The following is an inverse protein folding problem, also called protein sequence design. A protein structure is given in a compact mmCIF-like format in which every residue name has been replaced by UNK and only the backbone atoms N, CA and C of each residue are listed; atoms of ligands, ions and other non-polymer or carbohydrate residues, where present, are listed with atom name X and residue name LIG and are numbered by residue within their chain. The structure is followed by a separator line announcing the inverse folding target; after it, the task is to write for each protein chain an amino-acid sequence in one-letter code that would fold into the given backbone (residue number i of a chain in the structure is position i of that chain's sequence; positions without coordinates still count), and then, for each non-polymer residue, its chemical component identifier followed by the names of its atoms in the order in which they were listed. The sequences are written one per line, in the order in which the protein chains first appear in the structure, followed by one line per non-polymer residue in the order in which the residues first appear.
data_IF_416221601793
#
_entry.id   IF_416221601793
#
_cell.length_a   1.000
_cell.length_b   1.000
_cell.length_c   1.000
_cell.angle_alpha   90.00
_cell.angle_beta   90.00
_cell.angle_gamma   90.00
#
_symmetry.space_group_name_H-M   'P 1'
#
loop_
_entity.id
_entity.type
_entity.pdbx_description
1 polymer ?
#
# COMPACT_ATOMS: atom_id res chain seq x y z
N UNK A 1 -20.85 -1.47 -28.01
CA UNK A 1 -20.80 -1.18 -26.92
C UNK A 1 -19.86 0.44 -26.60
N UNK A 2 -20.63 1.24 -26.01
CA UNK A 2 -20.72 2.91 -26.34
C UNK A 2 -19.27 2.74 -25.24
N UNK A 3 -18.16 3.92 -25.60
CA UNK A 3 -17.15 4.03 -25.00
C UNK A 3 -17.87 5.08 -23.60
N UNK A 4 -17.56 4.16 -22.42
CA UNK A 4 -17.61 4.58 -21.66
C UNK A 4 -16.88 5.75 -21.12
N UNK A 5 -16.69 7.22 -20.94
CA UNK A 5 -15.89 8.40 -20.97
C UNK A 5 -14.46 8.09 -19.95
N UNK A 6 -13.45 6.86 -19.96
CA UNK A 6 -12.41 6.73 -19.15
C UNK A 6 -11.87 7.92 -18.57
N UNK A 7 -11.97 8.35 -17.40
CA UNK A 7 -11.25 8.88 -16.55
C UNK A 7 -9.61 8.51 -16.63
N UNK A 8 -9.35 10.03 -17.52
CA UNK A 8 -7.99 10.32 -18.26
C UNK A 8 -7.27 10.87 -16.54
N UNK A 9 -6.08 9.99 -16.54
CA UNK A 9 -4.63 10.58 -15.54
C UNK A 9 -3.40 11.04 -15.93
N UNK A 10 -2.74 11.39 -15.34
CA UNK A 10 -1.20 11.74 -15.83
C UNK A 10 -0.82 10.58 -15.05
N UNK A 11 -0.88 10.23 -13.86
CA UNK A 11 0.01 9.53 -12.85
C UNK A 11 -1.29 8.34 -12.62
N UNK A 12 -0.85 7.12 -12.42
CA UNK A 12 -2.02 6.09 -11.18
C UNK A 12 -0.53 5.47 -10.90
N UNK A 13 -0.86 5.42 -9.25
CA UNK A 13 0.00 4.42 -8.39
C UNK A 13 -0.49 3.60 -7.65
N UNK A 14 -0.50 2.60 -7.84
CA UNK A 14 -1.31 1.26 -6.94
C UNK A 14 -0.29 0.75 -6.42
N UNK A 15 -0.03 -0.09 -4.90
CA UNK A 15 0.31 -0.98 -4.25
C UNK A 15 -0.36 -1.70 -3.33
N UNK A 16 0.52 -3.56 -2.79
CA UNK A 16 -0.23 -4.07 -2.09
C UNK A 16 -1.40 -4.86 -2.50
N UNK A 17 -1.58 -5.27 -3.74
CA UNK A 17 -2.52 -6.63 -4.43
C UNK A 17 -2.49 -7.53 -4.10
N UNK A 18 -1.10 -7.83 -3.28
CA UNK A 18 -0.85 -9.29 -3.12
C UNK A 18 -1.35 -10.68 -4.03
N UNK A 19 -1.76 -10.45 -4.92
CA UNK A 19 -2.08 -11.69 -6.06
C UNK A 19 -1.71 -13.19 -5.51
N UNK A 20 -2.35 -13.99 -5.27
CA UNK A 20 -2.25 -15.43 -5.19
C UNK A 20 -2.77 -15.63 -3.59
N UNK A 21 -3.25 -14.59 -2.64
CA UNK A 21 -3.86 -14.14 -1.33
C UNK A 21 -5.33 -14.58 -1.58
N UNK A 22 -6.13 -15.32 -0.85
CA UNK A 22 -7.67 -15.47 -1.14
C UNK A 22 -7.64 -13.94 0.01
N UNK A 23 -7.02 -13.24 0.33
CA UNK A 23 -7.74 -11.52 0.80
C UNK A 23 -7.68 -10.65 -0.61
N UNK A 24 -6.40 -11.18 -1.41
CA UNK A 24 -6.51 -10.03 -2.14
C UNK A 24 -7.84 -9.50 -3.21
N UNK A 25 -8.12 -8.70 -3.04
CA UNK A 25 -9.41 -7.88 -4.36
C UNK A 25 -8.84 -7.20 -5.88
N UNK A 26 -8.49 -8.82 -6.19
CA UNK A 26 -7.77 -8.33 -7.59
C UNK A 26 -8.67 -7.76 -8.42
N UNK A 27 -10.35 -8.83 -8.36
CA UNK A 27 -11.53 -8.36 -9.35
C UNK A 27 -11.82 -6.76 -9.04
N UNK A 28 -11.59 -6.14 -8.09
CA UNK A 28 -11.92 -4.74 -7.69
C UNK A 28 -10.47 -3.89 -8.57
N UNK A 29 -9.38 -3.73 -8.18
CA UNK A 29 -8.07 -3.08 -8.91
C UNK A 29 -8.26 -3.74 -10.34
N UNK A 30 -8.60 -4.61 -11.04
CA UNK A 30 -8.87 -4.81 -12.62
C UNK A 30 -10.08 -3.98 -13.06
N UNK A 31 -11.11 -3.88 -12.32
CA UNK A 31 -12.34 -2.74 -12.42
C UNK A 31 -11.87 -1.72 -12.55
N UNK A 32 -10.79 -1.36 -11.13
CA UNK A 32 -10.55 0.24 -11.49
C UNK A 32 -9.49 0.77 -12.41
N UNK A 33 -8.69 -0.13 -12.83
CA UNK A 33 -8.09 0.18 -14.06
C UNK A 33 -8.47 -0.01 -15.01
N UNK A 34 -9.47 -0.68 -15.43
CA UNK A 34 -10.46 -0.98 -16.54
C UNK A 34 -11.53 0.24 -16.82
N UNK A 35 -11.71 1.37 -16.03
CA UNK A 35 -11.86 2.20 -16.02
C UNK A 35 -11.28 3.56 -16.13
N UNK A 36 -10.24 3.42 -16.63
CA UNK A 36 -9.09 4.54 -17.02
C UNK A 36 -8.77 4.78 -17.35
N UNK A 37 -7.79 5.75 -17.88
CA UNK A 37 -6.43 5.84 -18.80
C UNK A 37 -5.70 6.72 -18.14
N UNK A 38 -4.48 6.22 -18.32
CA UNK A 38 -2.86 6.82 -17.47
C UNK A 38 -2.03 7.54 -19.09
N UNK A 39 -1.30 8.16 -18.18
CA UNK A 39 -0.08 8.49 -18.86
C UNK A 39 1.25 7.12 -18.41
N UNK A 40 1.01 7.36 -17.15
CA UNK A 40 1.59 6.23 -16.53
C UNK A 40 0.97 5.66 -15.53
N UNK A 41 1.51 4.54 -15.40
CA UNK A 41 0.96 3.32 -14.49
C UNK A 41 2.25 3.26 -13.70
N UNK A 42 2.22 3.09 -12.54
CA UNK A 42 3.05 2.66 -11.33
C UNK A 42 2.49 1.67 -10.63
N UNK A 43 3.01 0.74 -10.47
CA UNK A 43 2.90 -0.98 -9.63
C UNK A 43 3.68 -1.05 -8.26
N UNK A 44 3.95 -0.19 -7.04
CA UNK A 44 4.26 0.33 -6.59
C UNK A 44 5.12 -0.74 -5.23
N UNK A 45 5.22 -2.16 -6.09
CA UNK A 45 5.35 -3.32 -4.94
C UNK A 45 4.38 -4.00 -4.44
N UNK A 46 4.60 -5.23 -3.96
CA UNK A 46 3.91 -6.31 -3.53
C UNK A 46 2.75 -6.25 -4.39
N UNK A 47 2.66 -6.33 -5.73
CA UNK A 47 1.34 -6.82 -6.84
C UNK A 47 1.53 -8.20 -6.46
N UNK A 48 2.27 -8.73 -6.77
CA UNK A 48 2.03 -10.23 -6.37
C UNK A 48 3.08 -10.86 -5.08
N UNK A 49 2.24 -11.80 -4.62
CA UNK A 49 2.53 -12.63 -3.51
C UNK A 49 2.94 -13.49 -3.60
N UNK A 50 4.38 -13.82 -3.87
CA UNK A 50 5.62 -14.45 -4.54
C UNK A 50 5.81 -15.71 -3.41
N UNK A 51 5.83 -15.30 -1.98
CA UNK A 51 5.47 -16.39 -1.38
C UNK A 51 4.33 -17.36 -0.77
N UNK A 52 3.21 -16.16 -0.92
CA UNK A 52 2.10 -17.43 -1.19
C UNK A 52 1.77 -18.38 -2.42
N UNK A 53 2.61 -18.09 -3.68
CA UNK A 53 2.81 -18.36 -4.53
C UNK A 53 3.20 -20.08 -4.66
N UNK A 54 4.53 -19.96 -3.82
CA UNK A 54 5.58 -20.81 -3.86
C UNK A 54 5.12 -21.90 -2.81
N UNK A 55 3.58 -22.06 -2.17
CA UNK A 55 2.95 -22.78 -1.21
C UNK A 55 2.27 -23.26 -1.03
N UNK A 56 1.29 -23.30 -2.51
CA UNK A 56 -0.04 -24.17 -3.08
C UNK A 56 0.23 -24.32 -4.44
N UNK A 57 -0.35 -25.01 -5.16
CA UNK A 57 -0.24 -25.64 -6.64
C UNK A 57 -1.69 -24.82 -7.14
N UNK A 58 -2.01 -23.77 -8.03
CA UNK A 58 -3.06 -23.53 -8.49
C UNK A 58 -3.40 -22.53 -7.79
N UNK A 59 -2.82 -21.32 -7.20
CA UNK A 59 -3.31 -19.98 -7.30
C UNK A 59 -3.30 -18.97 -7.99
N UNK A 60 -2.66 -19.59 -9.49
CA UNK A 60 -2.94 -18.32 -10.55
C UNK A 60 -4.41 -18.59 -11.50
N UNK A 61 -4.70 -18.19 -11.43
CA UNK A 61 -6.58 -18.51 -11.49
C UNK A 61 -6.61 -17.14 -12.55
N UNK A 62 -7.86 -17.14 -13.59
CA UNK A 62 -8.49 -16.13 -14.48
C UNK A 62 -8.50 -14.93 -14.20
N UNK A 63 -8.44 -15.00 -12.95
CA UNK A 63 -8.59 -13.20 -12.90
C UNK A 63 -7.04 -12.33 -12.64
N UNK A 64 -6.36 -13.03 -11.63
CA UNK A 64 -5.21 -12.73 -12.52
C UNK A 64 -4.31 -12.36 -13.42
N UNK A 65 -4.93 -13.54 -14.40
CA UNK A 65 -4.39 -12.97 -16.24
C UNK A 65 -5.23 -12.05 -16.71
N UNK A 66 -6.40 -11.60 -15.70
CA UNK A 66 -7.51 -10.65 -16.19
C UNK A 66 -6.90 -9.28 -16.05
N UNK A 67 -5.92 -9.36 -14.72
CA UNK A 67 -5.42 -8.18 -14.20
C UNK A 67 -4.53 -7.71 -15.50
N UNK A 68 -3.33 -8.39 -15.86
CA UNK A 68 -2.18 -8.21 -16.24
C UNK A 68 -3.02 -8.09 -17.85
N UNK A 69 -3.97 -8.21 -18.48
CA UNK A 69 -4.60 -8.14 -19.58
C UNK A 69 -4.94 -6.97 -19.74
N UNK A 70 -5.34 -6.38 -18.60
CA UNK A 70 -6.22 -4.96 -18.71
C UNK A 70 -4.58 -3.73 -18.70
N UNK A 71 -3.14 -4.54 -18.04
CA UNK A 71 -1.99 -3.25 -18.42
C UNK A 71 -1.79 -3.73 -19.82
N UNK A 72 -1.72 -5.12 -20.13
CA UNK A 72 -0.90 -4.79 -21.38
C UNK A 72 -1.92 -4.10 -22.79
N UNK A 73 -3.07 -3.92 -22.23
CA UNK A 73 -4.43 -2.94 -23.04
C UNK A 73 -3.57 -1.70 -22.72
N UNK A 74 -3.39 -1.17 -21.60
CA UNK A 74 -2.96 0.45 -21.20
C UNK A 74 -1.94 0.32 -21.97
N UNK A 75 -0.81 -0.30 -22.02
CA UNK A 75 0.30 -0.32 -22.64
C UNK A 75 0.35 -0.58 -24.31
N UNK A 76 -0.48 -1.09 -24.75
CA UNK A 76 -0.64 -1.13 -26.49
C UNK A 76 -1.90 -0.04 -26.75
N UNK A 77 -3.05 0.12 -25.69
CA UNK A 77 -3.71 1.05 -26.61
C UNK A 77 -3.69 2.56 -26.33
N UNK A 78 -3.59 2.77 -24.97
CA UNK A 78 -3.48 3.81 -24.31
C UNK A 78 -1.79 4.15 -24.24
N UNK A 79 -0.57 3.51 -24.70
CA UNK A 79 0.61 3.90 -24.76
C UNK A 79 0.84 4.65 -23.06
N UNK A 80 0.55 3.70 -22.60
CA UNK A 80 0.58 3.53 -20.70
C UNK A 80 2.04 3.33 -20.59
N UNK A 81 3.02 4.50 -20.04
CA UNK A 81 4.40 3.53 -19.82
C UNK A 81 3.98 3.23 -17.84
N UNK A 82 4.46 1.93 -18.01
CA UNK A 82 4.24 0.45 -17.16
C UNK A 82 5.68 0.83 -16.13
N UNK A 83 5.66 1.29 -15.27
CA UNK A 83 6.57 0.42 -14.05
C UNK A 83 6.55 -0.01 -13.02
N UNK A 84 7.15 -1.39 -12.53
CA UNK A 84 6.94 -1.55 -11.93
C UNK A 84 8.15 -1.73 -10.33
N UNK A 85 7.69 -1.18 -9.77
CA UNK A 85 9.02 -1.33 -8.31
C UNK A 85 8.41 -2.16 -7.17
N UNK A 86 9.93 -2.94 -7.18
CA UNK A 86 9.79 -4.36 -6.51
C UNK A 86 9.65 -4.28 -4.91
N UNK A 87 8.59 -4.91 -4.18
CA UNK A 87 7.93 -5.10 -2.57
C UNK A 87 9.07 -6.20 -1.91
N UNK A 88 8.77 -6.62 -0.69
CA UNK A 88 9.31 -7.11 0.05
C UNK A 88 8.57 -8.85 -0.23
N UNK A 89 7.15 -8.59 -1.08
CA UNK A 89 6.74 -9.77 -1.19
C UNK A 89 6.75 -10.32 -3.13
N UNK A 90 7.35 -9.41 -3.90
CA UNK A 90 7.90 -9.95 -4.57
C UNK A 90 9.62 -9.85 -5.13
N UNK A 91 9.95 -10.39 -4.13
CA UNK A 91 11.31 -10.96 -3.78
C UNK A 91 12.05 -11.67 -4.96
N UNK A 92 11.37 -12.28 -5.75
CA UNK A 92 11.83 -12.77 -6.68
C UNK A 92 11.84 -12.32 -7.82
N UNK A 93 11.81 -11.22 -7.78
CA UNK A 93 11.93 -10.33 -8.82
C UNK A 93 13.16 -9.20 -8.80
N UNK A 94 14.12 -9.32 -7.67
CA UNK A 94 15.28 -9.06 -6.90
C UNK A 94 16.11 -8.57 -8.13
N UNK A 95 16.35 -10.55 -8.23
CA UNK A 95 17.59 -11.15 -9.01
C UNK A 95 17.55 -10.46 -10.24
N UNK A 96 16.48 -9.45 -11.19
CA UNK A 96 16.14 -9.46 -12.61
C UNK A 96 16.07 -7.49 -12.76
N UNK A 97 16.12 -7.15 -11.35
CA UNK A 97 15.86 -5.79 -11.43
C UNK A 97 16.87 -5.21 -11.17
N UNK A 98 17.38 -3.86 -11.74
CA UNK A 98 16.71 -3.17 -12.98
C UNK A 98 16.49 -4.30 -14.00
N UNK A 99 15.46 -4.16 -14.73
CA UNK A 99 14.97 -4.53 -16.16
C UNK A 99 14.27 -4.08 -16.56
N UNK A 100 14.15 -4.20 -18.09
CA UNK A 100 12.80 -3.75 -18.91
C UNK A 100 12.57 -4.97 -19.49
N UNK A 101 11.21 -5.52 -19.61
CA UNK A 101 10.39 -6.50 -20.02
C UNK A 101 9.06 -6.73 -20.47
N UNK A 102 9.09 -6.77 -22.00
CA UNK A 102 7.50 -6.74 -22.46
C UNK A 102 7.26 -4.77 -22.04
N UNK A 103 7.73 -3.98 -22.18
CA UNK A 103 7.71 -2.75 -22.42
C UNK A 103 7.55 -2.18 -20.75
N UNK A 104 7.60 -3.29 -19.62
CA UNK A 104 7.53 -2.89 -18.06
C UNK A 104 8.61 -2.72 -17.63
N UNK A 105 9.05 -1.46 -17.01
CA UNK A 105 10.68 -0.98 -16.36
C UNK A 105 10.15 -1.75 -15.12
N UNK A 106 11.36 -2.69 -14.74
CA UNK A 106 10.84 -2.94 -13.07
C UNK A 106 12.36 -2.36 -12.78
N UNK A 107 12.28 -1.95 -11.63
CA UNK A 107 13.06 -1.05 -10.70
C UNK A 107 12.92 -0.88 -9.20
N UNK A 108 14.03 -0.54 -8.21
CA UNK A 108 13.53 -0.90 -6.62
C UNK A 108 12.99 0.94 -6.45
N UNK A 109 13.60 1.59 -7.20
CA UNK A 109 13.08 3.04 -7.05
C UNK A 109 12.84 3.69 -8.57
N UNK A 110 12.13 4.51 -8.45
CA UNK A 110 11.22 5.48 -9.59
C UNK A 110 11.17 6.72 -8.91
N UNK A 111 11.67 7.23 -9.98
CA UNK A 111 11.50 8.86 -9.92
C UNK A 111 10.22 9.75 -10.83
N UNK A 112 9.50 10.38 -9.98
CA UNK A 112 8.05 11.42 -11.03
C UNK A 112 9.12 13.02 -10.68
N UNK A 113 8.38 13.19 -12.00
CA UNK A 113 9.10 14.67 -11.96
C UNK A 113 7.88 15.53 -12.68
N UNK A 114 7.04 16.10 -11.64
CA UNK A 114 5.86 16.76 -12.20
C UNK A 114 5.84 17.96 -11.72
N UNK A 115 5.32 19.11 -12.18
CA UNK A 115 4.63 19.85 -12.11
C UNK A 115 5.99 20.90 -10.99
N UNK A 116 7.68 21.00 -11.22
CA UNK A 116 8.45 21.06 -10.34
C UNK A 116 8.47 20.75 -9.33
N UNK A 117 8.05 19.35 -9.03
CA UNK A 117 8.21 18.61 -7.74
C UNK A 117 8.66 17.65 -8.37
N UNK A 118 9.29 17.15 -7.53
CA UNK A 118 10.17 15.60 -7.60
C UNK A 118 9.27 14.33 -6.35
N UNK A 119 9.14 13.14 -6.89
CA UNK A 119 9.07 12.63 -5.82
C UNK A 119 9.35 10.98 -6.40
N UNK A 120 10.04 10.44 -5.55
CA UNK A 120 10.58 9.00 -5.30
C UNK A 120 10.01 7.89 -4.78
N UNK A 121 9.29 7.17 -6.23
CA UNK A 121 8.63 5.90 -5.63
C UNK A 121 9.26 5.00 -5.17
N UNK A 122 9.06 4.41 -4.08
CA UNK A 122 9.52 3.08 -3.25
C UNK A 122 8.20 2.43 -2.95
N UNK A 123 8.59 1.08 -3.08
CA UNK A 123 7.43 0.23 -1.96
C UNK A 123 7.47 0.15 -0.35
N UNK A 124 8.88 0.41 0.23
CA UNK A 124 8.75 1.29 1.63
C UNK A 124 9.46 -0.12 2.44
N UNK A 125 9.79 -1.14 2.02
CA UNK A 125 9.73 -2.54 2.88
C UNK A 125 11.56 -2.38 3.65
N UNK A 126 12.37 -1.96 2.69
CA UNK A 126 13.85 -1.30 3.40
C UNK A 126 14.11 -0.62 4.95
N UNK A 127 13.26 0.37 5.21
CA UNK A 127 12.75 1.11 6.11
C UNK A 127 12.38 0.30 6.90
N UNK A 128 11.74 -0.23 6.88
CA UNK A 128 10.28 -1.34 7.82
C UNK A 128 11.52 -2.52 8.58
N UNK A 129 12.12 -1.88 9.99
CA UNK A 129 12.69 -2.92 10.78
C UNK A 129 12.03 -3.63 11.54
N UNK A 130 10.62 -3.69 11.76
CA UNK A 130 10.39 -4.56 12.43
C UNK A 130 8.28 -4.08 12.57
N UNK A 131 7.90 -3.11 11.77
CA UNK A 131 6.81 -3.28 12.07
C UNK A 131 5.68 -3.68 11.20
N UNK A 132 6.17 -5.10 10.59
CA UNK A 132 4.69 -5.95 9.95
C UNK A 132 4.50 -7.03 10.89
N UNK A 133 4.61 -7.16 12.07
CA UNK A 133 4.27 -7.91 13.44
C UNK A 133 3.29 -6.89 14.06
N UNK A 134 3.80 -5.61 14.10
CA UNK A 134 2.71 -4.84 15.04
C UNK A 134 1.51 -4.09 14.54
N UNK A 135 1.62 -4.34 12.90
CA UNK A 135 0.45 -3.62 12.77
C UNK A 135 -1.05 -3.77 13.13
N UNK A 136 -0.88 -5.17 13.25
CA UNK A 136 -2.13 -5.95 13.79
C UNK A 136 -2.42 -5.38 15.19
N UNK A 137 -1.60 -5.06 15.51
CA UNK A 137 -1.62 -4.36 17.56
C UNK A 137 -2.22 -3.12 16.80
N UNK A 138 -2.01 -2.21 16.13
CA UNK A 138 -2.07 -0.55 16.13
C UNK A 138 -3.94 -0.99 15.37
N UNK A 139 -4.23 -1.65 14.53
CA UNK A 139 -5.33 -2.15 14.24
C UNK A 139 -6.44 -2.23 15.19
N UNK A 140 -6.14 -3.29 15.96
CA UNK A 140 -6.83 -3.79 17.45
C UNK A 140 -6.74 -3.20 18.37
N UNK A 141 -5.84 -1.87 18.17
CA UNK A 141 -5.90 -1.02 19.26
C UNK A 141 -7.70 0.41 19.51
N UNK A 142 -7.55 0.75 18.01
CA UNK A 142 -8.87 1.21 18.39
C UNK A 142 -10.66 0.76 18.60
N UNK A 143 -10.79 -0.54 17.50
CA UNK A 143 -11.99 -1.34 17.83
C UNK A 143 -12.02 -2.23 18.94
N UNK A 144 -10.48 -2.60 19.39
CA UNK A 144 -10.65 -3.89 20.59
C UNK A 144 -10.74 -3.44 21.96
N UNK A 145 -9.88 -1.74 22.11
CA UNK A 145 -9.64 -1.33 22.68
C UNK A 145 -10.83 -1.04 23.89
N UNK A 146 -12.01 -1.26 23.42
CA UNK A 146 -13.02 -1.38 24.51
C UNK A 146 -13.47 -2.14 24.81
N UNK A 147 -13.56 -3.20 23.58
CA UNK A 147 -14.41 -4.82 23.68
C UNK A 147 -13.25 -5.25 24.80
N UNK A 148 -11.81 -5.05 24.72
CA UNK A 148 -10.26 -5.68 25.73
C UNK A 148 -10.92 -5.13 27.10
N UNK A 149 -11.10 -3.67 27.29
CA UNK A 149 -11.51 -2.89 28.52
C UNK A 149 -12.71 -3.91 29.13
N UNK A 150 -14.17 -4.14 28.68
CA UNK A 150 -15.14 -4.86 28.94
C UNK A 150 -14.30 -6.53 29.74
N UNK A 151 -13.95 -7.24 28.84
CA UNK A 151 -13.01 -8.39 28.83
C UNK A 151 -12.02 -8.41 30.14
N UNK A 152 -11.59 -7.57 30.02
CA UNK A 152 -10.48 -7.19 31.14
C UNK A 152 -11.51 -6.81 32.73
N UNK A 153 -11.94 -6.04 32.49
CA UNK A 153 -13.23 -5.90 33.57
C UNK A 153 -13.96 -7.21 34.17
N UNK A 154 -13.87 -7.91 33.41
CA UNK A 154 -15.05 -9.17 33.45
C UNK A 154 -14.11 -10.63 34.00
N UNK A 155 -12.77 -10.47 33.42
CA UNK A 155 -11.34 -11.45 33.80
C UNK A 155 -11.21 -10.75 35.08
N UNK A 156 -11.45 -9.60 35.62
CA UNK A 156 -10.52 -9.07 36.80
C UNK A 156 -11.58 -9.75 38.06
N UNK A 157 -12.83 -9.86 37.74
CA UNK A 157 -13.75 -9.99 38.72
C UNK A 157 -13.90 -11.27 38.58
N UNK A 158 -13.50 -12.37 37.92
CA UNK A 158 -13.40 -13.62 37.89
C UNK A 158 -12.43 -13.85 38.58
N UNK A 159 -11.20 -13.54 38.64
CA UNK A 159 -9.84 -13.51 39.62
C UNK A 159 -9.94 -13.20 40.69
N UNK A 160 -10.20 -11.97 41.01
CA UNK A 160 -11.01 -11.81 42.42
C UNK A 160 -11.56 -12.76 43.01
N UNK A 161 -12.34 -13.36 42.73
CA UNK A 161 -13.47 -14.28 43.30
C UNK A 161 -12.29 -15.17 43.83
N UNK A 162 -11.26 -15.65 43.27
CA UNK A 162 -10.64 -16.80 42.88
C UNK A 162 -8.84 -16.30 43.98
N UNK A 163 -9.27 -15.52 44.08
CA UNK A 163 -7.77 -15.03 45.68
C UNK A 163 -7.00 -14.55 44.66
N UNK A 164 -7.11 -14.27 43.33
CA UNK A 164 -5.71 -13.26 42.69
C UNK A 164 -5.47 -12.18 42.27
N UNK A 165 -4.28 -11.47 42.04
CA UNK A 165 -4.48 -10.13 42.05
C UNK A 165 -4.93 -10.13 40.78
N UNK A 166 -5.54 -8.68 40.42
CA UNK A 166 -5.65 -7.88 39.49
C UNK A 166 -4.74 -7.90 38.36
N UNK A 167 -4.92 -8.21 37.33
CA UNK A 167 -4.26 -8.00 36.17
C UNK A 167 -4.39 -6.83 34.96
N UNK A 168 -3.60 -6.00 34.55
CA UNK A 168 -4.76 -4.82 33.92
C UNK A 168 -3.43 -5.17 32.52
N UNK A 169 -4.44 -5.85 31.28
CA UNK A 169 -4.22 -5.43 30.50
C UNK A 169 -4.22 -4.05 29.69
N UNK A 170 -4.17 -3.40 30.37
CA UNK A 170 -4.35 -1.65 29.61
C UNK A 170 -3.25 -0.84 29.63
N UNK A 171 -1.89 -1.93 30.82
CA UNK A 171 -0.82 -1.39 30.40
C UNK A 171 0.35 -2.29 29.83
N UNK A 172 -0.13 -3.64 29.40
CA UNK A 172 0.37 -4.12 28.30
C UNK A 172 -0.31 -3.14 26.88
N UNK A 173 -1.24 -2.80 26.81
CA UNK A 173 -1.73 -2.32 25.11
C UNK A 173 -1.07 -0.79 25.37
N UNK A 174 -1.20 -0.30 25.91
CA UNK A 174 -0.46 1.48 26.35
C UNK A 174 1.01 1.37 25.86
N UNK A 175 1.77 -0.05 26.29
CA UNK A 175 2.98 -0.53 26.13
C UNK A 175 3.20 -0.52 24.78
N UNK A 176 2.31 -1.33 23.98
CA UNK A 176 2.29 -2.00 22.62
C UNK A 176 1.52 -0.65 21.83
N UNK A 177 0.88 0.29 22.31
CA UNK A 177 0.39 1.35 21.39
C UNK A 177 1.54 2.27 21.36
N UNK A 178 2.53 2.33 22.74
CA UNK A 178 3.19 3.32 22.23
C UNK A 178 4.19 2.83 21.78
N UNK A 179 4.89 1.60 21.42
CA UNK A 179 6.17 0.87 20.51
C UNK A 179 5.70 1.21 19.22
N UNK A 180 4.45 0.90 18.89
CA UNK A 180 3.91 0.67 17.43
C UNK A 180 3.60 2.17 17.12
N UNK A 181 3.04 3.79 17.88
CA UNK A 181 3.97 4.83 17.44
C UNK A 181 5.14 5.07 16.90
N UNK A 182 5.92 4.68 17.85
CA UNK A 182 7.35 4.91 17.76
C UNK A 182 8.25 4.16 16.79
N UNK A 183 7.69 3.04 16.30
CA UNK A 183 8.29 2.38 15.17
C UNK A 183 7.71 2.88 13.74
N UNK A 184 6.30 3.57 13.82
CA UNK A 184 6.21 4.56 12.90
C UNK A 184 6.86 5.95 12.59
N UNK A 185 6.65 6.39 13.66
CA UNK A 185 7.77 7.79 13.85
C UNK A 185 9.30 7.55 13.08
N UNK A 186 9.83 6.09 13.21
CA UNK A 186 10.92 6.07 13.28
C UNK A 186 11.52 5.83 11.56
N UNK A 187 9.86 4.66 10.83
CA UNK A 187 9.48 4.89 9.85
C UNK A 187 9.53 5.80 8.63
N UNK A 188 9.45 6.34 9.23
CA UNK A 188 8.51 8.33 9.02
C UNK A 188 10.03 9.10 8.36
N UNK A 189 10.92 8.72 9.53
CA UNK A 189 11.96 10.05 9.86
C UNK A 189 12.66 9.43 8.69
N UNK A 190 12.88 7.90 8.57
CA UNK A 190 14.01 6.96 7.36
C UNK A 190 13.52 8.00 6.35
N UNK A 191 12.59 7.83 5.86
CA UNK A 191 11.99 7.46 4.40
C UNK A 191 11.56 8.98 4.09
N UNK A 192 11.84 10.39 5.00
CA UNK A 192 12.10 11.64 4.90
C UNK A 192 13.47 11.91 4.64
N UNK A 193 14.62 11.25 5.15
CA UNK A 193 15.56 11.35 5.25
C UNK A 193 16.11 10.55 4.14
N UNK A 194 16.03 9.82 3.62
CA UNK A 194 15.50 9.31 2.38
C UNK A 194 15.25 9.92 0.98
N UNK A 195 14.18 10.47 1.10
CA UNK A 195 13.41 11.48 -0.26
C UNK A 195 14.38 12.75 0.17
N UNK A 196 15.13 13.56 0.95
CA UNK A 196 16.06 14.72 1.27
C UNK A 196 17.45 13.83 0.43
N UNK A 197 17.97 13.11 0.22
CA UNK A 197 19.29 12.30 -0.23
C UNK A 197 18.89 12.52 -1.65
N UNK A 198 17.70 11.54 -1.89
CA UNK A 198 17.11 12.06 -3.46
C UNK A 198 17.24 13.31 -4.30
N UNK A 199 17.15 14.54 -3.40
CA UNK A 199 16.99 15.72 -3.72
C UNK A 199 15.18 15.84 -4.21
N UNK A 200 14.45 14.94 -3.26
CA UNK A 200 12.42 14.93 -3.85
C UNK A 200 12.03 15.51 -2.53
N UNK A 201 11.16 16.68 -2.93
CA UNK A 201 10.05 17.17 -2.65
C UNK A 201 9.21 15.76 -1.92
N UNK A 202 8.92 15.04 -2.44
CA UNK A 202 8.33 14.24 -1.72
C UNK A 202 8.60 12.58 -1.57
N UNK A 203 7.70 11.33 -1.27
CA UNK A 203 7.83 9.79 -1.52
C UNK A 203 6.37 9.46 -1.69
N UNK A 204 6.55 9.04 -2.44
CA UNK A 204 5.36 7.41 -2.52
C UNK A 204 5.39 6.40 -2.36
N UNK A 205 4.77 5.64 -1.16
CA UNK A 205 5.03 4.51 -1.00
C UNK A 205 3.72 3.33 -0.74
N UNK A 206 4.00 2.02 0.10
CA UNK A 206 2.99 1.65 -0.28
C UNK A 206 3.29 0.79 1.57
N UNK A 207 3.39 -0.73 1.35
CA UNK A 207 3.92 -1.82 2.42
C UNK A 207 3.14 -1.37 3.82
N UNK A 208 2.81 -0.33 4.27
CA UNK A 208 2.40 -0.28 5.60
C UNK A 208 0.40 -0.18 5.36
N UNK A 209 0.01 -0.19 4.21
CA UNK A 209 -1.26 -0.84 3.76
C UNK A 209 -2.17 0.30 4.18
N UNK A 210 -1.98 1.79 4.30
CA UNK A 210 -2.82 2.64 5.31
C UNK A 210 -2.30 4.00 4.08
N UNK A 211 -3.93 4.32 3.55
CA UNK A 211 -3.49 5.11 2.80
C UNK A 211 -3.26 6.85 3.53
N UNK A 212 -2.00 7.34 3.41
CA UNK A 212 -1.68 8.87 4.11
C UNK A 212 -1.34 10.13 3.56
N UNK A 213 -1.43 10.75 3.37
CA UNK A 213 -0.90 12.34 3.18
C UNK A 213 -0.80 13.20 3.66
N UNK A 214 0.63 13.32 4.29
CA UNK A 214 0.89 14.25 5.06
C UNK A 214 2.32 14.72 5.19
N UNK A 215 2.66 15.83 5.59
CA UNK A 215 3.61 16.59 5.44
C UNK A 215 5.22 15.93 6.95
N UNK A 216 6.27 15.17 6.20
CA UNK A 216 7.00 15.04 7.02
C UNK A 216 8.09 16.02 7.56
N UNK A 217 9.55 15.64 8.30
CA UNK A 217 10.51 16.64 8.22
C UNK A 217 10.56 17.05 7.08
N UNK A 218 11.56 18.18 6.89
CA UNK A 218 12.55 18.63 6.26
C UNK A 218 11.18 18.92 5.07
N UNK A 219 9.78 19.19 5.38
CA UNK A 219 9.12 19.06 4.22
C UNK A 219 8.55 18.37 3.90
N UNK A 220 9.35 17.15 3.29
CA UNK A 220 9.21 16.11 2.77
C UNK A 220 7.55 15.53 2.54
N UNK A 221 6.95 15.96 1.38
CA UNK A 221 5.40 14.91 1.20
C UNK A 221 5.49 13.58 1.34
N UNK A 222 4.91 12.79 2.07
CA UNK A 222 4.57 12.10 2.45
C UNK A 222 2.92 11.32 1.94
N UNK A 223 3.35 10.05 1.10
CA UNK A 223 2.41 9.60 0.54
C UNK A 223 2.59 8.25 0.32
N UNK A 224 0.90 7.64 1.04
CA UNK A 224 1.24 6.41 0.80
C UNK A 224 -0.50 6.02 -0.01
N UNK A 225 -0.36 4.68 -1.16
CA UNK A 225 -0.80 4.62 -1.36
C UNK A 225 -2.07 3.36 -1.28
N UNK A 226 -1.63 2.97 0.33
CA UNK A 226 -3.02 2.19 0.85
C UNK A 226 -2.78 0.83 0.15
N UNK A 227 -3.65 -0.17 -0.15
CA UNK A 227 -3.64 -1.82 -0.54
C UNK A 227 -4.56 -1.47 -1.37
N UNK A 228 -4.68 -2.41 -1.89
CA UNK A 228 -5.83 -3.61 -2.47
C UNK A 228 -6.53 -4.57 -1.70
N UNK A 229 -6.25 -5.12 -0.50
CA UNK A 229 -6.92 -5.85 0.58
C UNK A 229 -7.76 -5.41 1.21
N UNK A 230 -7.08 -4.29 1.94
CA UNK A 230 -8.67 -3.71 2.66
C UNK A 230 -9.26 -2.60 2.27
N UNK A 231 -8.21 -1.78 2.03
CA UNK A 231 -8.31 0.02 1.60
C UNK A 231 -9.19 0.40 0.50
N UNK A 232 -8.51 -0.34 -0.44
CA UNK A 232 -9.14 -0.13 -1.70
C UNK A 232 -8.98 1.09 -2.52
N UNK A 233 -7.68 1.39 -2.08
CA UNK A 233 -7.20 2.82 -2.80
C UNK A 233 -5.91 3.13 -3.62
N UNK A 234 -5.91 4.25 -4.28
CA UNK A 234 -4.65 4.41 -5.26
C UNK A 234 -4.05 5.81 -4.91
N UNK A 235 -3.24 6.08 -5.53
CA UNK A 235 -2.84 7.84 -5.61
C UNK A 235 -3.14 7.98 -7.23
N UNK A 236 -3.77 8.80 -7.73
CA UNK A 236 -3.77 9.56 -8.74
C UNK A 236 -3.88 10.79 -8.95
N UNK A 237 -2.96 11.14 -10.20
CA UNK A 237 -2.81 12.33 -10.32
C UNK A 237 -3.71 13.27 -11.33
N UNK A 238 -4.08 14.49 -11.65
CA UNK A 238 -4.87 14.90 -12.58
C UNK A 238 -4.32 15.44 -13.55
N UNK A 239 -4.53 15.45 -14.87
CA UNK A 239 -3.87 15.73 -15.73
C UNK A 239 -3.88 17.19 -16.25
N UNK A 240 -5.15 17.79 -15.66
CA UNK A 240 -4.99 19.46 -15.51
C UNK A 240 -5.94 20.05 -14.95
N UNK A 241 -5.43 21.36 -14.11
CA UNK A 241 -5.74 22.23 -13.38
C UNK A 241 -5.70 21.98 -11.99
N UNK A 242 -5.53 20.74 -11.18
CA UNK A 242 -5.27 20.66 -9.81
C UNK A 242 -4.22 20.18 -9.63
N UNK A 243 -2.94 20.50 -9.70
CA UNK A 243 -1.58 20.09 -8.80
C UNK A 243 -1.80 19.13 -7.59
N UNK A 244 -2.54 18.05 -7.76
CA UNK A 244 -2.91 17.08 -6.45
C UNK A 244 -3.01 15.96 -6.80
N UNK A 245 -2.36 15.22 -6.15
CA UNK A 245 -2.70 13.78 -5.68
C UNK A 245 -3.66 13.63 -5.07
N UNK A 246 -4.54 12.94 -5.49
CA UNK A 246 -5.88 12.90 -4.74
C UNK A 246 -5.81 11.15 -4.32
N UNK A 247 -6.10 10.47 -3.11
CA UNK A 247 -6.95 9.20 -3.08
C UNK A 247 -7.93 8.95 -3.76
N UNK A 248 -8.41 7.97 -4.37
CA UNK A 248 -9.25 7.53 -4.71
C UNK A 248 -9.83 6.22 -3.76
N UNK A 249 -10.50 5.94 -2.82
CA UNK A 249 -11.10 5.17 -1.72
C UNK A 249 -12.39 4.89 -3.05
N UNK A 250 -12.34 3.76 -3.86
CA UNK A 250 -12.97 3.08 -4.32
C UNK A 250 -13.89 2.41 -3.18
N UNK A 251 -14.81 3.54 -3.11
CA UNK A 251 -16.15 3.11 -2.40
C UNK A 251 -17.24 1.72 -3.54
N UNK A 252 -17.16 0.78 -2.40
CA UNK A 252 -18.20 -0.13 -3.24
C UNK A 252 -19.64 0.78 -3.12
N UNK A 253 -19.91 1.62 -3.78
CA UNK A 253 -21.12 2.25 -4.68
C UNK A 253 -21.47 0.98 -5.58
N UNK A 254 -22.28 -0.13 -4.57
CA UNK A 254 -23.45 -1.02 -5.29
C UNK A 254 -24.03 -0.25 -6.40
N UNK A 255 -23.59 -1.01 -7.56
CA UNK A 255 -24.57 -0.76 -8.77
C UNK A 255 -25.43 -1.94 -8.94
#
# INVERSE_FOLDING_TARGET
MTSMDRVHYKTVVISDVHMGTPFSKIGEVTRFLGRLSCERLVLAGDIIDGWQLKQVDDKWTVQESAFFSVIMKMLEKDQTEVVYVTGNHDDFLDNITPCQLFFISFVNEYLIEDFGKRYVVIHGHAFDSITTQFRWIAKLGGLAYNGLLRFNNLWNKAREKNGKEKYSFSKAIKHGVKRAVNLISGFESDLAEFARSRKCDGIICGHIHHPEDKILKYGIRYLNCGDWVESLSALAEASYAIQRWNFFAVSLVAF
#
